data_IF_313393433595
#
_entry.id   IF_313393433595
#
_cell.length_a   1.000
_cell.length_b   1.000
_cell.length_c   1.000
_cell.angle_alpha   90.00
_cell.angle_beta   90.00
_cell.angle_gamma   90.00
#
_symmetry.space_group_name_H-M   'P 1'
#
loop_
_entity.id
_entity.type
_entity.pdbx_description
1 polymer ?
#
# COMPACT_ATOMS: atom_id res chain seq x y z
N UNK A 1 -6.02 17.47 1.41
CA UNK A 1 -4.56 17.68 0.41
C UNK A 1 -3.99 16.85 0.20
N UNK A 2 -4.07 16.07 -0.95
CA UNK A 2 -3.39 14.53 -1.45
C UNK A 2 -2.24 14.36 -1.21
N UNK A 3 -1.88 13.42 -0.66
CA UNK A 3 -0.66 12.91 -0.61
C UNK A 3 -0.12 12.54 -1.29
N UNK A 4 1.51 12.80 -1.75
CA UNK A 4 2.71 11.90 -2.66
C UNK A 4 2.35 11.30 -2.91
N UNK A 5 1.76 9.63 -1.78
CA UNK A 5 1.60 8.32 -1.70
C UNK A 5 0.19 8.65 -2.76
N UNK A 6 -1.04 9.19 -2.51
CA UNK A 6 -2.24 8.65 -3.04
C UNK A 6 -1.89 8.94 -4.55
N UNK A 7 -0.74 10.37 -4.48
CA UNK A 7 -0.98 11.01 -5.95
C UNK A 7 -0.37 9.82 -6.97
N UNK A 8 0.86 9.34 -6.76
CA UNK A 8 1.19 8.12 -7.19
C UNK A 8 0.97 7.00 -7.17
N UNK A 9 -0.13 6.08 -6.33
CA UNK A 9 -1.04 4.97 -6.48
C UNK A 9 -2.34 5.28 -7.49
N UNK A 10 -2.80 6.61 -7.06
CA UNK A 10 -3.55 6.60 -8.41
C UNK A 10 -3.54 7.09 -9.37
N UNK A 11 -1.69 7.53 -9.84
CA UNK A 11 -1.29 7.88 -11.24
C UNK A 11 -1.04 6.54 -11.96
N UNK A 12 -0.46 5.47 -11.37
CA UNK A 12 -0.07 4.19 -11.25
C UNK A 12 -1.25 3.40 -11.89
N UNK A 13 -2.83 3.55 -11.07
CA UNK A 13 -3.98 2.66 -11.09
C UNK A 13 -4.19 3.73 -12.55
N UNK A 14 -4.44 4.78 -12.90
CA UNK A 14 -4.55 5.34 -13.89
C UNK A 14 -4.07 4.92 -15.18
N UNK A 15 -2.56 4.94 -15.44
CA UNK A 15 -1.76 4.73 -16.38
C UNK A 15 -2.35 3.35 -16.51
N UNK A 16 -3.07 2.43 -16.51
CA UNK A 16 -3.46 0.38 -16.52
C UNK A 16 -4.88 0.92 -16.73
N UNK A 17 -5.60 2.25 -16.61
CA UNK A 17 -7.15 1.98 -16.71
C UNK A 17 -7.69 1.33 -15.56
N UNK A 18 -7.51 1.12 -14.58
CA UNK A 18 -7.39 0.91 -13.19
C UNK A 18 -8.32 1.74 -12.07
N UNK A 19 -8.11 2.75 -12.03
CA UNK A 19 -8.59 3.30 -11.27
C UNK A 19 -9.75 4.49 -11.17
N UNK A 20 -10.53 3.88 -12.13
CA UNK A 20 -12.20 3.86 -12.29
C UNK A 20 -12.71 3.00 -11.07
N UNK A 21 -12.11 1.65 -11.47
CA UNK A 21 -12.61 0.33 -10.52
C UNK A 21 -12.33 0.44 -9.62
N UNK A 22 -10.99 0.48 -8.60
CA UNK A 22 -10.53 0.97 -7.27
C UNK A 22 -11.14 1.84 -6.42
N UNK A 23 -11.85 3.03 -7.36
CA UNK A 23 -12.62 4.28 -6.67
C UNK A 23 -14.51 3.55 -6.44
N UNK A 24 -14.79 2.61 -7.04
CA UNK A 24 -16.30 2.43 -7.57
C UNK A 24 -16.68 0.92 -7.11
N UNK A 25 -15.61 0.22 -6.96
CA UNK A 25 -16.26 -1.67 -7.01
C UNK A 25 -16.20 -2.56 -5.12
N UNK A 26 -15.51 -1.44 -4.68
CA UNK A 26 -15.70 -2.05 -2.81
C UNK A 26 -15.27 -2.86 -3.06
N UNK A 27 -14.61 -4.03 -3.80
CA UNK A 27 -13.97 -4.74 -3.35
C UNK A 27 -12.68 -4.79 -4.94
N UNK A 28 -11.52 -4.63 -4.95
CA UNK A 28 -10.55 -4.46 -5.69
C UNK A 28 -9.11 -4.63 -5.62
N UNK A 29 -8.43 -5.66 -6.39
CA UNK A 29 -7.18 -6.37 -6.07
C UNK A 29 -6.28 -6.38 -7.48
N UNK A 30 -4.96 -5.76 -7.58
CA UNK A 30 -4.28 -5.95 -9.01
C UNK A 30 -3.27 -6.14 -8.14
N UNK A 31 -2.40 -7.15 -9.03
CA UNK A 31 -1.14 -7.12 -8.85
C UNK A 31 0.53 -7.00 -10.15
N UNK A 32 1.12 -6.15 -10.10
CA UNK A 32 2.06 -6.26 -10.94
C UNK A 32 3.36 -6.10 -10.42
N UNK A 33 4.15 -6.93 -11.98
CA UNK A 33 5.07 -7.37 -12.25
C UNK A 33 5.79 -6.88 -12.75
N UNK A 34 6.99 -6.56 -12.42
CA UNK A 34 8.19 -5.43 -12.90
C UNK A 34 9.57 -6.60 -12.52
N UNK A 35 10.26 -6.95 -13.57
CA UNK A 35 11.75 -7.05 -13.93
C UNK A 35 12.49 -6.71 -12.77
N UNK A 36 13.23 -7.28 -11.95
CA UNK A 36 14.13 -6.46 -11.70
C UNK A 36 14.01 -5.86 -9.92
N UNK A 37 12.14 -5.94 -9.61
CA UNK A 37 11.63 -5.77 -8.45
C UNK A 37 10.69 -6.84 -8.25
N UNK A 38 10.55 -6.51 -6.64
CA UNK A 38 9.54 -7.69 -6.02
C UNK A 38 7.71 -6.94 -6.43
N UNK A 39 6.87 -7.72 -7.00
CA UNK A 39 5.84 -7.43 -7.14
C UNK A 39 5.06 -6.38 -6.24
N UNK A 40 4.33 -5.72 -6.64
CA UNK A 40 3.51 -4.46 -6.25
C UNK A 40 1.84 -4.89 -6.19
N UNK A 41 1.51 -4.92 -4.86
CA UNK A 41 0.16 -5.58 -4.75
C UNK A 41 -0.26 -4.26 -4.51
N UNK A 42 -1.73 -4.06 -5.05
CA UNK A 42 -2.59 -3.00 -4.68
C UNK A 42 -4.00 -3.67 -4.16
N UNK A 43 -4.76 -3.20 -2.93
CA UNK A 43 -5.96 -3.81 -2.70
C UNK A 43 -6.70 -3.14 -2.10
N UNK A 44 -7.96 -3.40 -2.26
CA UNK A 44 -9.65 -2.71 -1.42
C UNK A 44 -10.44 -2.98 -1.01
N UNK A 45 -10.44 -3.29 0.47
CA UNK A 45 -12.12 -4.19 0.42
C UNK A 45 -12.44 -2.92 1.80
N UNK A 46 -13.79 -2.47 0.84
CA UNK A 46 -14.85 -0.86 1.61
C UNK A 46 -13.92 -0.25 2.01
N UNK A 47 -13.64 0.83 2.93
CA UNK A 47 -12.67 1.22 3.32
C UNK A 47 -11.23 1.44 3.83
N UNK A 48 -11.15 0.21 3.52
CA UNK A 48 -9.39 -0.55 4.24
C UNK A 48 -8.41 -0.45 2.28
N UNK A 49 -7.44 -0.01 2.49
CA UNK A 49 -6.19 -0.17 1.37
C UNK A 49 -5.38 -0.91 1.50
N UNK A 50 -5.01 -1.71 0.85
CA UNK A 50 -3.12 -2.66 1.23
C UNK A 50 -2.97 -2.04 -0.08
N UNK A 51 -1.45 -1.23 0.35
CA UNK A 51 -0.39 -1.84 -1.07
C UNK A 51 1.31 -2.10 -0.38
N UNK A 52 1.57 -3.27 -0.73
CA UNK A 52 2.39 -4.19 -0.53
C UNK A 52 3.42 -4.76 -1.60
N UNK A 53 4.62 -4.92 -1.06
CA UNK A 53 5.34 -5.62 -2.01
C UNK A 53 5.87 -7.05 -1.07
N UNK A 54 5.85 -7.90 -2.10
CA UNK A 54 5.99 -9.63 -1.78
C UNK A 54 7.30 -10.19 -2.14
N UNK A 55 7.76 -10.61 -1.28
CA UNK A 55 8.86 -11.20 -1.60
C UNK A 55 8.82 -13.00 -1.47
N UNK A 56 9.43 -13.96 -2.27
CA UNK A 56 9.52 -15.43 -1.75
C UNK A 56 10.71 -15.55 -0.69
N UNK A 57 10.52 -16.51 0.28
CA UNK A 57 11.10 -17.04 1.38
C UNK A 57 10.76 -18.59 1.99
N UNK A 58 11.50 -19.34 1.05
CA UNK A 58 11.29 -20.92 1.19
C UNK A 58 9.51 -21.41 0.52
N UNK A 59 9.66 -20.68 -0.47
CA UNK A 59 8.28 -20.65 -0.83
C UNK A 59 6.60 -19.81 -0.47
N UNK A 60 7.23 -19.50 0.27
CA UNK A 60 6.31 -18.60 1.09
C UNK A 60 6.21 -16.99 0.70
N UNK A 61 4.83 -16.61 0.22
CA UNK A 61 5.02 -15.03 -0.05
C UNK A 61 4.82 -14.49 1.18
N UNK A 62 6.10 -13.67 1.68
CA UNK A 62 6.38 -12.59 2.58
C UNK A 62 5.88 -11.29 2.10
N UNK A 63 5.26 -10.52 3.02
CA UNK A 63 4.76 -8.79 2.88
C UNK A 63 6.10 -8.25 3.27
N UNK A 64 7.11 -6.79 2.36
CA UNK A 64 7.44 -5.94 3.02
C UNK A 64 8.16 -4.82 2.34
N UNK A 65 7.64 -4.28 2.22
CA UNK A 65 6.62 -3.38 3.06
C UNK A 65 4.85 -4.01 3.00
N UNK A 66 3.90 -3.66 3.28
CA UNK A 66 2.71 -3.95 3.65
C UNK A 66 2.46 -2.46 4.36
N UNK A 67 1.55 -1.84 3.74
CA UNK A 67 0.38 -0.40 4.65
C UNK A 67 -1.34 -0.63 4.00
N UNK A 68 -1.25 -0.39 5.54
CA UNK A 68 -2.62 -0.65 5.54
C UNK A 68 -3.14 1.16 5.23
N UNK A 69 -4.27 1.59 4.34
CA UNK A 69 -4.46 2.79 5.03
C UNK A 69 -6.35 2.84 4.71
N UNK A 70 -6.68 4.18 5.33
CA UNK A 70 -8.31 4.22 5.42
C UNK A 70 -8.83 5.14 3.80
N UNK A 71 -9.26 4.21 3.08
CA UNK A 71 -10.14 4.56 1.95
C UNK A 71 -11.57 5.68 2.43
N UNK A 72 -11.83 6.65 1.75
CA UNK A 72 -10.77 7.51 0.40
C UNK A 72 -9.63 8.78 1.23
N UNK A 73 -10.03 8.78 2.73
CA UNK A 73 -8.30 9.35 3.25
C UNK A 73 -6.90 9.22 3.19
N UNK A 74 -6.86 7.92 2.44
CA UNK A 74 -5.52 7.85 2.37
C UNK A 74 -4.63 8.27 3.69
N UNK A 75 -5.77 7.98 4.96
CA UNK A 75 -4.68 8.31 6.21
C UNK A 75 -4.19 6.95 6.51
N UNK A 76 -2.88 6.49 6.79
CA UNK A 76 -2.34 4.85 7.30
C UNK A 76 -2.94 4.64 8.60
N UNK A 77 -3.60 3.47 8.65
CA UNK A 77 -4.03 2.91 9.91
C UNK A 77 -2.60 1.63 10.59
N UNK A 78 -2.33 0.91 9.55
CA UNK A 78 -1.48 -0.39 9.75
C UNK A 78 -0.25 -0.20 9.02
N UNK A 79 1.22 -0.72 9.02
CA UNK A 79 2.26 -1.36 8.43
C UNK A 79 2.96 -2.57 9.07
N UNK A 80 2.79 -3.61 8.09
CA UNK A 80 3.64 -4.73 8.33
C UNK A 80 5.23 -4.42 8.02
N UNK A 81 6.37 -5.31 8.42
CA UNK A 81 7.75 -5.18 7.64
C UNK A 81 8.48 -6.23 8.68
N UNK A 82 8.89 -7.24 7.11
CA UNK A 82 8.81 -8.43 7.75
C UNK A 82 10.07 -9.03 8.88
N UNK A 83 10.96 -7.55 8.95
CA UNK A 83 11.73 -8.21 9.95
C UNK A 83 11.51 -6.62 11.40
N UNK A 84 10.58 -6.08 11.31
CA UNK A 84 9.99 -5.15 11.96
C UNK A 84 8.54 -6.14 13.15
N UNK A 85 7.59 -6.55 12.19
CA UNK A 85 5.99 -6.84 12.44
C UNK A 85 5.18 -6.42 12.22
N UNK A 86 4.34 -6.22 12.59
CA UNK A 86 3.35 -5.22 12.61
C UNK A 86 2.96 -4.17 13.37
N UNK A 87 2.35 -3.00 12.93
CA UNK A 87 1.84 -2.05 13.76
C UNK A 87 0.81 -1.53 12.90
N UNK A 88 -0.02 -0.79 14.35
CA UNK A 88 -0.71 -0.06 14.17
C UNK A 88 -1.33 1.71 14.75
N UNK A 89 -1.88 2.15 14.19
CA UNK A 89 -2.26 3.56 14.61
C UNK A 89 -2.75 3.36 15.75
N UNK A 90 -4.07 2.28 16.08
CA UNK A 90 -5.24 1.83 16.70
C UNK A 90 -4.99 0.97 17.59
N UNK A 91 -4.36 1.31 18.73
CA UNK A 91 -4.05 -0.54 19.79
C UNK A 91 -4.88 -0.09 21.11
N UNK A 92 -5.68 -1.30 20.55
CA UNK A 92 -7.28 -1.47 21.70
C UNK A 92 -6.12 -2.54 22.37
N UNK A 93 -6.69 -1.89 23.74
CA UNK A 93 -6.46 -2.34 25.44
C UNK A 93 -7.00 -2.45 26.50
N UNK A 94 -7.81 -2.85 27.38
CA UNK A 94 -8.36 -3.12 28.54
C UNK A 94 -9.73 -2.46 27.82
N UNK A 95 -10.19 -2.37 26.71
CA UNK A 95 -11.84 -2.28 26.48
C UNK A 95 -11.43 -0.87 25.67
N UNK A 96 -10.23 0.19 25.61
CA UNK A 96 -10.29 1.24 25.29
C UNK A 96 -9.09 1.57 23.93
N UNK A 97 -9.17 2.56 23.20
CA UNK A 97 -8.46 2.48 22.05
C UNK A 97 -7.50 3.42 22.32
N UNK A 98 -6.65 3.28 22.18
CA UNK A 98 -5.52 4.38 22.44
C UNK A 98 -4.59 4.61 20.84
N UNK A 99 -4.44 5.71 20.89
CA UNK A 99 -3.86 6.41 19.57
C UNK A 99 -2.38 6.23 19.29
N UNK A 100 -1.35 5.93 19.17
CA UNK A 100 0.08 5.95 18.71
C UNK A 100 -0.09 7.29 18.04
N UNK A 101 0.73 8.79 18.47
CA UNK A 101 0.72 9.73 18.17
C UNK A 101 1.99 10.09 16.98
N UNK A 102 2.81 9.19 17.07
CA UNK A 102 4.20 9.15 16.37
C UNK A 102 3.72 8.28 15.03
N UNK A 103 3.12 6.93 15.09
CA UNK A 103 2.45 6.68 14.11
C UNK A 103 2.10 7.26 12.45
N UNK A 104 1.49 8.49 12.85
CA UNK A 104 1.65 8.87 11.68
C UNK A 104 2.03 9.53 10.73
N UNK A 105 3.45 10.53 11.71
CA UNK A 105 4.74 11.06 11.30
C UNK A 105 5.36 10.64 10.60
N UNK A 106 5.59 9.40 11.24
CA UNK A 106 6.49 8.06 10.94
C UNK A 106 5.93 7.55 9.26
N UNK A 107 5.03 6.55 9.35
CA UNK A 107 4.48 6.22 8.40
C UNK A 107 4.13 7.13 6.93
N UNK A 108 4.06 8.14 7.21
CA UNK A 108 3.60 9.36 6.17
C UNK A 108 4.62 9.36 5.61
N UNK A 109 5.78 9.89 6.58
CA UNK A 109 7.35 9.99 5.93
C UNK A 109 7.95 8.80 5.06
N UNK A 110 7.81 7.80 5.64
CA UNK A 110 8.21 6.66 4.64
C UNK A 110 7.62 6.30 3.96
N UNK A 111 5.73 6.45 3.90
CA UNK A 111 4.85 6.68 2.71
C UNK A 111 5.38 7.74 1.14
N UNK A 112 5.79 8.81 1.85
CA UNK A 112 6.38 9.61 1.01
C UNK A 112 7.93 9.51 0.70
N UNK A 113 8.70 8.58 1.08
CA UNK A 113 9.55 7.88 0.82
C UNK A 113 9.37 6.68 -0.43
N UNK A 114 8.54 5.97 0.27
CA UNK A 114 8.17 4.92 -0.89
C UNK A 114 7.42 5.38 -2.04
N UNK A 115 6.86 6.32 -2.34
CA UNK A 115 6.33 7.15 -3.33
C UNK A 115 7.00 7.63 -4.74
N UNK A 116 8.46 8.28 -3.60
CA UNK A 116 8.93 8.48 -4.84
C UNK A 116 10.10 7.56 -5.30
N UNK A 117 10.30 5.89 -4.48
CA UNK A 117 10.92 5.13 -5.27
C UNK A 117 9.99 4.54 -6.12
N UNK A 118 8.48 4.67 -6.21
CA UNK A 118 8.05 3.81 -6.49
C UNK A 118 7.60 4.59 -8.59
N UNK A 119 7.76 5.99 -8.74
CA UNK A 119 7.66 6.60 -9.45
C UNK A 119 9.39 6.53 -10.29
N UNK A 120 10.58 6.22 -9.36
CA UNK A 120 11.39 6.36 -9.95
C UNK A 120 11.89 5.12 -10.56
N UNK A 121 11.25 3.98 -9.75
CA UNK A 121 11.01 2.52 -10.49
C UNK A 121 10.59 2.41 -11.82
N UNK A 122 9.71 3.17 -12.29
CA UNK A 122 8.63 3.49 -13.13
C UNK A 122 7.53 2.41 -13.49
N UNK A 123 6.71 2.26 -12.43
CA UNK A 123 5.85 1.00 -12.47
C UNK A 123 4.72 1.71 -13.53
N UNK A 124 4.25 2.77 -13.26
CA UNK A 124 2.94 3.65 -14.40
C UNK A 124 3.25 3.31 -15.51
N UNK A 125 4.51 3.54 -16.08
CA UNK A 125 5.10 2.98 -17.47
C UNK A 125 5.57 1.47 -18.09
N UNK A 126 5.90 1.00 -16.91
CA UNK A 126 6.27 -0.50 -17.44
C UNK A 126 6.53 -1.12 -16.22
N UNK A 127 5.90 -1.33 -15.14
CA UNK A 127 4.63 -2.26 -14.66
C UNK A 127 4.16 -2.80 -15.32
N UNK A 128 3.44 -4.71 -15.69
CA UNK A 128 2.42 -5.44 -16.00
C UNK A 128 1.58 -5.89 -15.30
N UNK A 129 0.41 -5.86 -15.24
CA UNK A 129 -0.34 -6.01 -14.39
C UNK A 129 -0.24 -7.92 -14.57
N UNK A 130 -0.44 -8.73 -13.63
CA UNK A 130 -0.90 -9.98 -13.44
C UNK A 130 -1.91 -10.66 -14.21
N UNK A 131 -2.16 -11.30 -14.99
CA UNK A 131 -3.24 -12.25 -15.25
C UNK A 131 -3.27 -13.56 -14.56
N UNK A 132 -3.68 -14.09 -13.02
CA UNK A 132 -3.64 -15.06 -13.14
C UNK A 132 -4.74 -15.89 -13.57
#
# INVERSE_FOLDING_TARGET
MTTLFQETIEYLLKSHNLLEEFQNKDSFHVRFEKTGYQPLVIERHGEMISVAHYFEQNGDLIADPDVELHYPSWVPTGITQAFFGYRTKFIERDGQIFIDTRFHKEVSAFLSLWARNLKAQGWAEGGRVAHD
#
